data_IF_106113349079
#
_entry.id   IF_106113349079
#
_cell.length_a   1.000
_cell.length_b   1.000
_cell.length_c   1.000
_cell.angle_alpha   90.00
_cell.angle_beta   90.00
_cell.angle_gamma   90.00
#
_symmetry.space_group_name_H-M   'P 1'
#
loop_
_entity.id
_entity.type
_entity.pdbx_description
1 polymer ?
#
# COMPACT_ATOMS: atom_id res chain seq x y z
N UNK A 1 16.56 2.30 2.23
CA UNK A 1 15.59 2.83 3.44
C UNK A 1 15.11 4.41 3.18
N UNK A 2 14.40 4.70 2.90
CA UNK A 2 14.47 6.27 2.79
C UNK A 2 14.82 7.09 3.71
N UNK A 3 15.55 8.25 3.50
CA UNK A 3 15.75 8.96 4.69
C UNK A 3 14.85 10.06 4.99
N UNK A 4 14.00 9.89 5.69
CA UNK A 4 12.90 10.36 5.88
C UNK A 4 12.22 9.95 8.05
N UNK A 5 11.24 10.55 8.61
CA UNK A 5 11.23 11.00 9.75
C UNK A 5 12.24 11.67 10.64
N UNK A 6 12.07 11.22 11.83
CA UNK A 6 12.69 12.29 12.67
C UNK A 6 14.28 12.16 12.88
N UNK A 7 14.94 11.06 12.15
CA UNK A 7 16.37 11.22 12.13
C UNK A 7 17.08 11.60 10.17
N UNK A 8 16.22 11.94 9.72
CA UNK A 8 16.67 13.01 8.72
C UNK A 8 16.87 14.40 9.22
N UNK A 9 16.10 14.91 10.40
CA UNK A 9 15.95 16.00 11.05
C UNK A 9 17.23 16.17 12.10
N UNK A 10 17.98 14.86 12.70
CA UNK A 10 19.12 14.83 13.62
C UNK A 10 20.47 15.02 11.89
N UNK A 11 20.36 14.28 11.06
CA UNK A 11 21.51 14.54 10.12
C UNK A 11 21.64 16.02 9.54
N UNK A 12 20.47 16.48 9.22
CA UNK A 12 20.29 17.59 8.62
C UNK A 12 21.02 19.02 9.29
N UNK A 13 20.98 18.30 10.43
CA UNK A 13 20.91 20.09 11.40
C UNK A 13 22.03 21.06 10.92
N UNK A 14 22.97 20.85 10.31
CA UNK A 14 23.82 21.18 9.70
C UNK A 14 23.56 22.01 8.33
N UNK A 15 22.61 21.68 7.41
CA UNK A 15 22.24 22.22 6.52
C UNK A 15 21.63 23.64 6.65
N UNK A 16 22.25 24.20 5.59
CA UNK A 16 21.68 26.12 5.33
C UNK A 16 20.30 26.07 5.71
N UNK A 17 19.32 25.17 4.72
CA UNK A 17 17.88 25.18 5.05
C UNK A 17 17.29 25.23 6.60
N UNK A 18 17.98 24.40 7.19
CA UNK A 18 17.65 23.86 8.43
C UNK A 18 18.05 25.05 9.33
N UNK A 19 19.24 25.60 9.49
CA UNK A 19 19.64 26.88 10.35
C UNK A 19 18.65 27.79 10.00
N UNK A 20 18.65 28.19 8.42
CA UNK A 20 17.85 29.55 8.23
C UNK A 20 16.68 29.39 8.33
N UNK A 21 15.53 28.33 8.90
CA UNK A 21 14.59 28.34 9.22
C UNK A 21 14.31 28.59 10.88
N UNK A 22 15.19 27.83 11.33
CA UNK A 22 15.59 28.33 12.49
C UNK A 22 15.59 29.66 12.93
N UNK A 23 16.43 30.24 12.58
CA UNK A 23 16.45 31.86 12.55
C UNK A 23 15.59 32.71 12.89
N UNK A 24 14.44 32.04 11.45
CA UNK A 24 13.16 32.63 11.44
C UNK A 24 12.23 32.26 12.58
N UNK A 25 12.37 31.46 13.62
CA UNK A 25 11.57 30.58 14.58
C UNK A 25 10.75 29.80 14.29
N UNK A 26 11.29 28.82 13.42
CA UNK A 26 10.84 27.88 12.96
C UNK A 26 11.60 26.34 13.98
N UNK A 27 10.50 25.51 14.67
CA UNK A 27 11.52 24.88 15.47
C UNK A 27 10.99 23.27 14.89
N UNK A 28 11.84 22.24 14.50
CA UNK A 28 12.10 20.96 14.48
C UNK A 28 10.29 20.24 14.88
N UNK A 29 9.86 19.88 14.04
CA UNK A 29 8.25 19.15 14.15
C UNK A 29 7.19 20.52 14.18
N UNK A 30 7.11 21.61 14.04
CA UNK A 30 6.51 22.36 14.10
C UNK A 30 6.05 22.68 12.78
N UNK A 31 4.32 23.12 12.17
CA UNK A 31 4.09 23.12 10.77
C UNK A 31 4.67 24.65 10.61
N UNK A 32 4.70 24.94 9.42
CA UNK A 32 4.81 26.01 9.00
C UNK A 32 3.51 27.46 8.81
N UNK A 33 4.12 28.68 9.07
CA UNK A 33 3.07 29.60 8.40
C UNK A 33 2.45 29.93 10.28
N UNK A 34 1.71 31.29 10.28
CA UNK A 34 1.54 32.36 11.23
C UNK A 34 0.96 31.59 12.73
N UNK A 35 0.52 30.21 12.39
CA UNK A 35 -0.60 29.68 13.67
C UNK A 35 0.59 28.14 13.51
N UNK A 36 1.80 28.10 13.19
CA UNK A 36 1.94 26.80 13.31
C UNK A 36 1.40 25.44 12.47
N UNK A 37 0.38 25.65 12.05
CA UNK A 37 -0.74 24.38 11.40
C UNK A 37 -0.15 23.91 10.07
N UNK A 38 0.83 24.28 9.11
CA UNK A 38 1.10 23.67 8.43
C UNK A 38 1.85 22.52 8.43
N UNK A 39 1.49 21.59 6.92
CA UNK A 39 1.85 20.49 7.05
C UNK A 39 3.48 20.08 7.30
N UNK A 40 3.59 18.78 8.37
CA UNK A 40 4.57 19.06 8.82
C UNK A 40 5.29 17.40 7.93
N UNK A 41 4.80 16.98 6.84
CA UNK A 41 5.75 16.45 5.92
C UNK A 41 4.80 16.86 4.59
N UNK A 42 6.27 16.02 3.51
CA UNK A 42 6.67 16.76 2.06
C UNK A 42 4.48 16.38 1.53
N UNK A 43 4.26 16.35 0.22
CA UNK A 43 3.57 15.87 -0.20
C UNK A 43 4.06 14.76 -1.22
N UNK A 44 3.86 13.60 -1.04
CA UNK A 44 3.87 12.27 -1.85
C UNK A 44 3.46 12.24 -3.07
N UNK A 45 4.43 12.19 -4.06
CA UNK A 45 3.70 12.01 -5.59
C UNK A 45 4.06 10.50 -5.74
N UNK A 46 2.94 9.65 -5.99
CA UNK A 46 2.85 8.71 -6.65
C UNK A 46 3.21 8.51 -8.19
N UNK A 47 4.42 7.86 -8.29
CA UNK A 47 4.42 7.62 -9.81
C UNK A 47 4.03 6.38 -10.65
N UNK A 48 3.09 6.45 -11.57
CA UNK A 48 2.10 5.66 -11.88
C UNK A 48 2.93 5.07 -12.96
N UNK A 49 3.18 3.50 -12.51
CA UNK A 49 4.05 2.38 -13.87
C UNK A 49 3.49 2.30 -14.79
N UNK A 50 2.03 1.81 -14.65
CA UNK A 50 1.47 1.22 -15.81
C UNK A 50 0.69 1.91 -16.61
N UNK A 51 0.41 1.46 -17.78
CA UNK A 51 -0.60 2.20 -19.00
C UNK A 51 -2.06 2.17 -18.37
N UNK A 52 -2.52 1.72 -17.32
CA UNK A 52 -4.07 1.91 -16.98
C UNK A 52 -4.66 3.52 -16.81
N UNK A 53 -6.35 3.87 -17.25
CA UNK A 53 -6.95 4.67 -16.98
C UNK A 53 -6.96 5.51 -15.42
N UNK A 54 -6.90 6.57 -15.19
CA UNK A 54 -7.26 6.85 -13.96
C UNK A 54 -8.84 6.75 -13.17
N UNK A 55 -8.61 6.01 -12.30
CA UNK A 55 -10.07 5.23 -11.80
C UNK A 55 -10.30 3.47 -12.00
N UNK A 56 -9.17 3.46 -13.16
CA UNK A 56 -9.15 2.25 -13.45
C UNK A 56 -9.01 1.17 -11.50
N UNK A 57 -9.94 0.16 -11.43
CA UNK A 57 -10.09 -0.71 -10.61
C UNK A 57 -9.74 -2.04 -10.80
N UNK A 58 -8.56 -2.49 -9.85
CA UNK A 58 -7.88 -3.74 -10.27
C UNK A 58 -7.00 -3.98 -11.01
N UNK A 59 -5.75 -4.85 -10.63
CA UNK A 59 -4.76 -5.17 -11.40
C UNK A 59 -5.76 -6.01 -12.41
N UNK A 60 -5.14 -6.43 -13.51
CA UNK A 60 -5.87 -7.62 -14.29
C UNK A 60 -5.60 -9.10 -13.65
N UNK A 61 -3.99 -9.22 -12.72
CA UNK A 61 -3.97 -10.04 -12.01
C UNK A 61 -5.05 -10.74 -10.87
N UNK A 62 -5.77 -9.98 -10.13
CA UNK A 62 -6.49 -9.79 -9.13
C UNK A 62 -7.85 -10.91 -9.75
N UNK A 63 -8.01 -10.62 -11.02
CA UNK A 63 -8.98 -11.21 -11.30
C UNK A 63 -8.97 -12.81 -11.97
N UNK A 64 -7.69 -13.05 -12.67
CA UNK A 64 -7.15 -14.19 -12.37
C UNK A 64 -7.30 -15.26 -11.07
N UNK A 65 -7.08 -14.70 -10.06
CA UNK A 65 -6.70 -15.59 -9.08
C UNK A 65 -8.21 -16.03 -8.42
N UNK A 66 -8.81 -14.73 -8.68
CA UNK A 66 -10.36 -14.99 -8.00
C UNK A 66 -11.31 -16.00 -9.06
N UNK A 67 -11.13 -15.83 -10.63
CA UNK A 67 -11.71 -16.51 -11.69
C UNK A 67 -11.00 -18.25 -11.40
N UNK A 68 -9.95 -18.29 -10.63
CA UNK A 68 -9.43 -19.84 -10.77
C UNK A 68 -10.24 -20.73 -9.38
N UNK A 69 -10.60 -19.87 -8.49
CA UNK A 69 -10.93 -20.30 -7.33
C UNK A 69 -12.84 -20.64 -7.55
N UNK A 70 -13.51 -19.98 -8.26
CA UNK A 70 -14.71 -19.98 -8.86
C UNK A 70 -14.99 -20.92 -10.09
N UNK A 71 -13.45 -21.44 -10.64
CA UNK A 71 -14.06 -22.14 -11.44
C UNK A 71 -13.70 -23.81 -10.66
N UNK A 72 -12.74 -23.92 -9.65
CA UNK A 72 -12.38 -25.32 -8.80
C UNK A 72 -13.66 -25.34 -8.14
N UNK A 73 -14.57 -24.68 -7.62
CA UNK A 73 -16.06 -25.08 -7.13
C UNK A 73 -16.50 -25.28 -8.08
N UNK A 74 -16.63 -24.66 -9.35
CA UNK A 74 -17.73 -25.42 -10.55
C UNK A 74 -17.66 -27.07 -10.57
N UNK A 75 -16.20 -26.92 -10.90
CA UNK A 75 -15.61 -28.16 -11.02
C UNK A 75 -16.43 -29.55 -10.04
N UNK A 76 -15.92 -28.90 -8.86
CA UNK A 76 -16.10 -29.79 -7.75
C UNK A 76 -18.02 -30.07 -7.58
N UNK A 77 -18.69 -29.17 -7.57
CA UNK A 77 -20.63 -29.20 -7.99
C UNK A 77 -20.59 -30.17 -9.29
N UNK A 78 -20.09 -29.89 -10.38
CA UNK A 78 -20.04 -30.79 -11.53
C UNK A 78 -19.98 -33.07 -11.28
N UNK A 79 -18.77 -32.18 -11.06
CA UNK A 79 -17.88 -33.78 -10.66
C UNK A 79 -18.88 -34.63 -9.38
N UNK A 80 -19.63 -33.44 -8.42
CA UNK A 80 -20.42 -34.23 -7.78
C UNK A 80 -21.94 -34.45 -8.04
N UNK A 81 -22.29 -35.05 -9.13
CA UNK A 81 -23.56 -34.84 -9.65
C UNK A 81 -25.01 -35.09 -8.19
N UNK A 82 -24.75 -34.23 -7.34
CA UNK A 82 -25.81 -34.06 -6.42
C UNK A 82 -25.51 -32.46 -6.13
N UNK A 83 -27.03 -31.34 -6.16
CA UNK A 83 -27.17 -30.23 -6.36
C UNK A 83 -26.89 -29.57 -4.57
N UNK A 84 -26.79 -30.35 -3.72
CA UNK A 84 -26.74 -30.09 -2.27
C UNK A 84 -25.61 -30.97 -0.99
N UNK A 85 -24.20 -29.80 -1.61
CA UNK A 85 -22.97 -29.75 -0.78
C UNK A 85 -22.72 -28.33 -0.59
N UNK A 86 -23.23 -28.72 0.94
CA UNK A 86 -22.94 -27.19 1.51
C UNK A 86 -21.77 -26.09 1.40
N UNK A 87 -22.41 -25.02 0.92
CA UNK A 87 -21.58 -23.99 0.45
C UNK A 87 -21.13 -23.32 1.90
N UNK A 88 -20.96 -23.89 3.10
CA UNK A 88 -20.38 -22.89 4.21
C UNK A 88 -18.71 -22.90 4.36
N UNK A 89 -18.05 -24.14 3.65
CA UNK A 89 -16.19 -24.07 4.32
C UNK A 89 -15.33 -23.28 2.94
N UNK A 90 -16.37 -23.45 1.78
CA UNK A 90 -15.49 -23.06 0.73
C UNK A 90 -14.77 -21.16 0.58
N UNK A 91 -15.66 -20.49 1.38
CA UNK A 91 -15.16 -19.10 1.30
C UNK A 91 -14.55 -18.75 2.84
N UNK A 92 -13.99 -19.25 3.56
CA UNK A 92 -12.95 -18.97 4.61
C UNK A 92 -11.87 -19.34 4.28
N UNK A 93 -11.71 -19.83 3.15
CA UNK A 93 -9.77 -20.42 2.57
C UNK A 93 -9.32 -19.05 2.02
N UNK A 94 -10.18 -17.87 1.57
CA UNK A 94 -9.32 -16.64 0.64
C UNK A 94 -8.81 -15.94 1.43
N UNK A 95 -8.04 -16.04 2.41
CA UNK A 95 -7.43 -14.96 2.85
C UNK A 95 -5.80 -15.36 3.46
N UNK A 96 -5.43 -16.60 3.23
CA UNK A 96 -4.18 -16.75 3.93
C UNK A 96 -3.32 -17.39 2.83
N UNK A 97 -2.22 -16.93 1.90
CA UNK A 97 -1.50 -16.89 1.53
C UNK A 97 -0.54 -15.25 2.17
N UNK A 98 0.18 -15.87 3.29
CA UNK A 98 1.00 -14.70 3.58
C UNK A 98 2.24 -14.70 3.21
N UNK A 99 2.59 -13.39 2.32
CA UNK A 99 3.70 -13.52 1.44
C UNK A 99 4.70 -13.84 1.56
N UNK A 100 4.99 -15.11 1.50
CA UNK A 100 6.40 -16.00 1.47
C UNK A 100 7.01 -15.16 0.16
N UNK A 101 7.86 -13.86 0.02
CA UNK A 101 8.39 -13.06 -1.01
C UNK A 101 9.55 -13.78 -1.52
N UNK A 102 9.37 -14.77 -2.88
CA UNK A 102 10.43 -15.81 -3.32
C UNK A 102 11.58 -14.78 -3.88
N UNK A 103 12.37 -14.53 -3.13
CA UNK A 103 14.22 -14.52 -3.31
C UNK A 103 14.27 -14.90 -4.37
N UNK A 104 14.56 -14.32 -5.81
CA UNK A 104 15.25 -15.17 -6.79
C UNK A 104 16.38 -14.66 -7.22
N UNK A 105 17.54 -15.36 -6.65
CA UNK A 105 18.86 -15.47 -6.84
C UNK A 105 19.23 -14.88 -8.42
#
# INVERSE_FOLDING_TARGET
AGRHGEKFWEEEKNNFGFRMMQKMGWSKGEGLGKNRKGTTTFIRVRQKKDNSGIGAKGRQDDNWHAMTGVFNVLLKRLSSSNPDADDAEAAEGLDKDEGKGMEYK
#
